data_IF_287340060330
#
_entry.id   IF_287340060330
#
_cell.length_a   1.000
_cell.length_b   1.000
_cell.length_c   1.000
_cell.angle_alpha   90.00
_cell.angle_beta   90.00
_cell.angle_gamma   90.00
#
_symmetry.space_group_name_H-M   'P 1'
#
loop_
_entity.id
_entity.type
_entity.pdbx_description
1 polymer ?
#
# COMPACT_ATOMS: atom_id res chain seq x y z
N UNK A 1 -35.52 -0.64 -29.08
CA UNK A 1 -35.87 0.77 -28.53
C UNK A 1 -35.56 1.39 -26.91
N UNK A 2 -35.39 0.41 -25.89
CA UNK A 2 -35.39 0.76 -25.17
C UNK A 2 -33.76 1.61 -24.79
N UNK A 3 -32.95 0.69 -25.32
CA UNK A 3 -31.00 1.05 -25.69
C UNK A 3 -31.07 2.26 -26.77
N UNK A 4 -32.55 2.69 -27.17
CA UNK A 4 -31.79 3.52 -28.35
C UNK A 4 -32.85 4.77 -28.03
N UNK A 5 -33.77 4.67 -27.35
CA UNK A 5 -34.79 6.12 -26.86
C UNK A 5 -34.43 6.12 -25.39
N UNK A 6 -34.59 4.93 -24.29
CA UNK A 6 -34.92 5.01 -23.29
C UNK A 6 -33.98 4.77 -22.24
N UNK A 7 -32.41 4.85 -22.43
CA UNK A 7 -31.48 4.58 -21.68
C UNK A 7 -31.47 4.27 -20.39
N UNK A 8 -32.07 5.67 -19.78
CA UNK A 8 -31.91 6.14 -18.85
C UNK A 8 -32.99 5.27 -18.12
N UNK A 9 -33.87 5.17 -18.57
CA UNK A 9 -35.32 4.56 -17.78
C UNK A 9 -34.92 2.87 -17.47
N UNK A 10 -34.48 2.63 -18.64
CA UNK A 10 -33.99 1.11 -18.41
C UNK A 10 -32.77 0.86 -17.29
N UNK A 11 -31.91 1.66 -16.85
CA UNK A 11 -31.00 1.23 -16.13
C UNK A 11 -32.03 1.47 -14.87
N UNK A 12 -32.68 2.81 -14.33
CA UNK A 12 -32.83 3.27 -13.36
C UNK A 12 -33.80 1.98 -12.68
N UNK A 13 -34.96 1.63 -13.76
CA UNK A 13 -35.71 0.40 -13.40
C UNK A 13 -34.65 -1.42 -13.32
N UNK A 14 -33.73 -1.23 -13.87
CA UNK A 14 -32.55 -2.36 -13.96
C UNK A 14 -32.38 -2.66 -12.55
N UNK A 15 -31.44 -1.50 -12.11
CA UNK A 15 -31.04 -1.28 -10.39
C UNK A 15 -32.25 -1.62 -9.61
N UNK A 16 -33.29 -1.40 -9.79
CA UNK A 16 -34.43 -1.35 -8.82
C UNK A 16 -34.51 -2.79 -8.62
N UNK A 17 -34.26 -3.80 -9.48
CA UNK A 17 -35.22 -5.10 -9.96
C UNK A 17 -33.70 -6.12 -9.23
N UNK A 18 -34.64 -7.26 -8.30
CA UNK A 18 -33.12 -7.82 -7.94
C UNK A 18 -32.66 -8.78 -8.62
N UNK A 19 -33.26 -8.86 -10.15
CA UNK A 19 -32.30 -9.94 -11.21
C UNK A 19 -33.16 -9.37 -11.96
N UNK A 20 -32.49 -9.12 -13.10
CA UNK A 20 -32.38 -8.88 -14.66
C UNK A 20 -32.19 -9.86 -15.62
N UNK A 21 -33.19 -10.14 -16.48
CA UNK A 21 -32.80 -11.27 -17.71
C UNK A 21 -33.11 -10.66 -18.91
N UNK A 22 -31.79 -10.52 -20.11
CA UNK A 22 -31.94 -9.90 -20.67
C UNK A 22 -31.88 -11.30 -22.28
N UNK A 23 -32.66 -11.11 -22.90
CA UNK A 23 -33.33 -11.97 -23.84
C UNK A 23 -32.83 -11.94 -25.13
N UNK A 24 -31.95 -12.84 -26.12
CA UNK A 24 -31.53 -12.80 -27.45
C UNK A 24 -31.10 -11.60 -27.69
N UNK A 25 -29.88 -11.39 -27.27
CA UNK A 25 -29.08 -10.09 -27.38
C UNK A 25 -28.09 -10.12 -28.28
N UNK A 26 -27.61 -9.38 -29.25
CA UNK A 26 -26.44 -9.69 -30.34
C UNK A 26 -25.29 -9.28 -29.11
N UNK A 27 -24.09 -9.67 -29.55
CA UNK A 27 -23.40 -9.03 -28.86
C UNK A 27 -22.53 -7.78 -28.97
N UNK A 28 -23.32 -6.91 -29.45
CA UNK A 28 -23.23 -5.49 -29.52
C UNK A 28 -23.63 -4.82 -28.60
N UNK A 29 -25.29 -5.97 -28.24
CA UNK A 29 -26.36 -4.99 -27.41
C UNK A 29 -25.66 -5.41 -25.82
N UNK A 30 -25.04 -7.12 -25.97
CA UNK A 30 -24.28 -7.03 -24.43
C UNK A 30 -23.95 -5.93 -23.94
N UNK A 31 -22.16 -5.35 -24.98
CA UNK A 31 -21.74 -4.48 -24.74
C UNK A 31 -21.84 -3.21 -24.07
N UNK A 32 -23.39 -2.87 -25.19
CA UNK A 32 -23.73 -1.58 -25.19
C UNK A 32 -24.64 -1.15 -22.97
N UNK A 33 -25.00 -2.41 -23.02
CA UNK A 33 -25.38 -2.67 -21.74
C UNK A 33 -24.59 -2.20 -20.33
N UNK A 34 -23.86 -3.01 -20.58
CA UNK A 34 -22.54 -2.85 -19.59
C UNK A 34 -22.25 -1.29 -19.67
N UNK A 35 -21.84 -1.11 -20.74
CA UNK A 35 -21.25 0.50 -20.85
C UNK A 35 -21.95 1.43 -20.08
N UNK A 36 -23.49 1.41 -20.54
CA UNK A 36 -24.95 1.88 -20.09
C UNK A 36 -24.82 2.17 -18.27
N UNK A 37 -24.78 0.86 -17.45
CA UNK A 37 -24.71 0.60 -16.22
C UNK A 37 -23.18 1.24 -15.85
N UNK A 38 -22.15 1.30 -16.19
CA UNK A 38 -20.74 1.87 -15.90
C UNK A 38 -21.07 3.72 -15.58
N UNK A 39 -21.61 4.15 -16.96
CA UNK A 39 -22.00 5.56 -16.87
C UNK A 39 -23.06 5.99 -15.93
N UNK A 40 -24.19 4.95 -16.14
CA UNK A 40 -25.19 5.38 -15.03
C UNK A 40 -25.02 5.36 -13.32
N UNK A 41 -24.66 4.54 -13.09
CA UNK A 41 -23.95 4.07 -11.72
C UNK A 41 -23.01 4.44 -11.34
N UNK A 42 -21.39 4.40 -11.87
CA UNK A 42 -20.76 4.83 -11.53
C UNK A 42 -19.65 3.65 -10.52
N UNK A 43 -20.15 2.40 -11.15
CA UNK A 43 -19.96 1.23 -10.09
C UNK A 43 -18.88 0.43 -11.19
N UNK A 44 -18.10 -0.53 -10.68
CA UNK A 44 -17.78 -1.19 -11.47
C UNK A 44 -18.35 -2.76 -11.91
N UNK A 45 -17.74 -2.95 -13.02
CA UNK A 45 -18.58 -4.08 -13.36
C UNK A 45 -17.77 -5.11 -14.17
N UNK A 46 -18.81 -5.93 -13.77
CA UNK A 46 -17.50 -7.70 -14.04
C UNK A 46 -18.43 -8.42 -15.07
N UNK A 47 -18.07 -9.16 -16.46
CA UNK A 47 -18.76 -9.54 -17.66
C UNK A 47 -18.11 -11.10 -17.32
N UNK A 48 -18.73 -12.16 -17.41
CA UNK A 48 -18.77 -13.60 -17.51
C UNK A 48 -19.03 -13.76 -19.13
N UNK A 49 -17.90 -14.86 -19.26
CA UNK A 49 -18.56 -15.74 -20.63
C UNK A 49 -17.64 -16.57 -21.28
N UNK A 50 -17.90 -17.67 -21.92
CA UNK A 50 -17.80 -18.71 -22.43
C UNK A 50 -17.28 -18.86 -23.87
N UNK A 51 -17.98 -18.10 -24.91
CA UNK A 51 -18.17 -18.16 -25.87
C UNK A 51 -17.70 -16.62 -26.75
N UNK A 52 -17.52 -16.64 -28.48
CA UNK A 52 -17.34 -15.53 -29.14
C UNK A 52 -18.24 -14.33 -29.12
N UNK A 53 -19.34 -14.78 -28.97
CA UNK A 53 -20.40 -13.58 -28.85
C UNK A 53 -20.43 -12.94 -27.25
N UNK A 54 -19.57 -13.56 -25.96
CA UNK A 54 -19.34 -12.46 -25.00
C UNK A 54 -18.09 -11.45 -24.86
N UNK A 55 -17.22 -11.89 -25.92
CA UNK A 55 -15.77 -11.14 -26.29
C UNK A 55 -16.33 -9.74 -26.03
N UNK A 56 -17.23 -8.91 -26.96
CA UNK A 56 -17.21 -7.69 -26.47
C UNK A 56 -17.85 -6.95 -25.52
N UNK A 57 -19.12 -7.84 -24.67
CA UNK A 57 -19.22 -7.65 -23.58
C UNK A 57 -18.21 -7.49 -22.44
N UNK A 58 -17.40 -8.95 -22.22
CA UNK A 58 -16.20 -8.69 -21.42
C UNK A 58 -15.04 -7.72 -21.27
N UNK A 59 -14.85 -7.19 -22.75
CA UNK A 59 -14.03 -5.79 -22.71
C UNK A 59 -14.55 -4.94 -22.85
N UNK A 60 -15.83 -4.98 -22.75
CA UNK A 60 -16.67 -3.50 -21.99
C UNK A 60 -16.47 -3.54 -20.61
N UNK A 61 -16.72 -4.43 -19.96
CA UNK A 61 -16.27 -4.40 -18.45
C UNK A 61 -14.86 -4.00 -17.95
N UNK A 62 -15.20 -3.57 -16.62
CA UNK A 62 -13.42 -3.07 -15.69
C UNK A 62 -13.25 -4.43 -15.49
N UNK A 63 -13.99 -6.13 -15.57
CA UNK A 63 -12.97 -6.47 -15.29
C UNK A 63 -13.58 -7.60 -15.97
N UNK A 64 -13.27 -8.25 -17.01
CA UNK A 64 -13.34 -9.55 -17.82
C UNK A 64 -13.35 -11.17 -17.51
N UNK A 65 -13.79 -11.77 -17.65
CA UNK A 65 -13.85 -13.23 -16.82
C UNK A 65 -14.18 -14.06 -18.03
N UNK A 66 -13.32 -14.58 -18.59
CA UNK A 66 -13.46 -15.86 -19.45
C UNK A 66 -13.44 -17.53 -18.53
N UNK A 67 -14.56 -17.93 -19.30
CA UNK A 67 -14.84 -19.49 -19.08
C UNK A 67 -14.02 -20.52 -20.13
N UNK A 68 -13.17 -21.16 -20.01
CA UNK A 68 -13.03 -22.24 -21.18
C UNK A 68 -13.84 -23.23 -21.32
N UNK A 69 -14.24 -22.12 -22.63
CA UNK A 69 -15.36 -23.50 -23.51
C UNK A 69 -15.02 -24.64 -23.99
N UNK A 70 -15.76 -25.78 -24.17
CA UNK A 70 -15.04 -27.39 -24.86
C UNK A 70 -15.15 -26.99 -26.22
N UNK A 71 -15.70 -26.33 -26.92
CA UNK A 71 -15.75 -25.16 -28.63
C UNK A 71 -14.94 -24.63 -28.82
N UNK A 72 -14.62 -23.38 -27.94
CA UNK A 72 -13.36 -22.76 -28.07
C UNK A 72 -13.10 -21.95 -27.34
N UNK A 73 -11.91 -21.47 -27.09
CA UNK A 73 -10.95 -20.42 -25.64
C UNK A 73 -11.25 -19.10 -26.55
N UNK A 74 -12.40 -18.38 -26.96
CA UNK A 74 -12.43 -16.83 -27.53
C UNK A 74 -12.69 -16.30 -26.34
N UNK A 75 -13.54 -16.63 -25.87
CA UNK A 75 -13.82 -15.64 -24.45
C UNK A 75 -12.37 -15.67 -23.58
N UNK A 76 -11.77 -16.66 -23.16
CA UNK A 76 -10.74 -16.66 -21.88
C UNK A 76 -9.27 -15.64 -22.67
N UNK A 77 -9.75 -16.08 -24.13
CA UNK A 77 -8.03 -15.12 -24.62
C UNK A 77 -8.58 -13.73 -24.73
N UNK A 78 -9.80 -13.27 -25.08
CA UNK A 78 -9.79 -11.87 -24.49
C UNK A 78 -9.99 -11.48 -23.29
N UNK A 79 -10.29 -12.75 -22.30
CA UNK A 79 -10.42 -11.77 -20.90
C UNK A 79 -9.20 -11.55 -20.17
N UNK A 80 -9.68 -10.85 -19.42
CA UNK A 80 -8.56 -10.41 -18.34
C UNK A 80 -8.03 -11.64 -17.12
N UNK A 81 -9.07 -12.40 -16.60
CA UNK A 81 -8.89 -13.97 -16.34
C UNK A 81 -9.94 -14.95 -17.17
N UNK A 82 -8.89 -15.99 -16.94
CA UNK A 82 -9.48 -17.43 -17.64
C UNK A 82 -9.53 -18.08 -16.47
N UNK A 83 -10.30 -18.84 -16.56
CA UNK A 83 -11.13 -19.92 -15.14
C UNK A 83 -11.86 -21.39 -16.09
N UNK A 84 -11.63 -22.17 -15.49
CA UNK A 84 -12.23 -23.82 -16.19
C UNK A 84 -13.58 -23.95 -15.89
N UNK A 85 -13.94 -23.18 -14.61
CA UNK A 85 -15.42 -23.80 -14.17
C UNK A 85 -16.33 -22.14 -13.73
N UNK A 86 -17.60 -21.86 -13.77
CA UNK A 86 -18.21 -20.69 -13.61
C UNK A 86 -18.30 -20.97 -11.27
N UNK A 87 -18.26 -22.22 -10.86
CA UNK A 87 -17.99 -22.18 -9.78
C UNK A 87 -16.49 -21.37 -9.12
N UNK A 88 -15.21 -21.22 -9.71
CA UNK A 88 -14.23 -20.86 -8.99
C UNK A 88 -14.11 -19.11 -9.37
N UNK A 89 -15.40 -18.33 -9.59
CA UNK A 89 -15.67 -17.13 -9.76
C UNK A 89 -15.79 -17.07 -7.80
N UNK A 90 -16.25 -17.98 -7.40
CA UNK A 90 -16.43 -17.33 -5.77
C UNK A 90 -14.97 -17.17 -5.20
N UNK A 91 -14.10 -18.17 -5.52
CA UNK A 91 -12.56 -17.92 -4.82
C UNK A 91 -11.88 -16.59 -5.56
N UNK A 92 -12.30 -16.36 -6.97
CA UNK A 92 -11.43 -15.52 -7.56
C UNK A 92 -11.63 -13.95 -7.45
N UNK A 93 -13.03 -13.76 -6.71
CA UNK A 93 -13.50 -12.53 -5.74
C UNK A 93 -13.35 -12.66 -4.96
N UNK A 94 -13.54 -13.54 -3.99
CA UNK A 94 -13.88 -13.17 -2.34
C UNK A 94 -12.49 -13.37 -2.14
N UNK A 95 -11.69 -14.16 -2.34
CA UNK A 95 -9.83 -14.44 -2.20
C UNK A 95 -9.13 -13.01 -2.55
N UNK A 96 -9.09 -13.50 -3.76
CA UNK A 96 -7.82 -12.83 -4.33
C UNK A 96 -8.39 -11.68 -4.89
N UNK A 97 -9.41 -10.92 -5.16
CA UNK A 97 -9.68 -9.97 -5.78
C UNK A 97 -9.66 -8.83 -4.29
N UNK A 98 -10.27 -9.67 -3.26
CA UNK A 98 -10.32 -9.09 -1.72
C UNK A 98 -8.91 -8.77 -1.41
N UNK A 99 -7.62 -9.73 -1.60
CA UNK A 99 -6.54 -9.37 -1.26
C UNK A 99 -5.69 -8.79 -2.32
N UNK A 100 -6.09 -8.68 -3.00
CA UNK A 100 -5.53 -7.32 -4.18
C UNK A 100 -5.79 -6.21 -4.01
N UNK A 101 -7.18 -5.81 -3.21
CA UNK A 101 -7.49 -4.90 -3.25
C UNK A 101 -7.05 -4.01 -1.81
N UNK A 102 -6.99 -5.27 -1.17
CA UNK A 102 -6.61 -4.74 0.40
C UNK A 102 -4.90 -4.47 0.51
N UNK A 103 -4.17 -5.66 -0.24
CA UNK A 103 -2.76 -5.28 -0.57
C UNK A 103 -2.32 -3.82 -1.34
N UNK A 104 -3.02 -3.88 -2.16
CA UNK A 104 -2.32 -2.67 -3.41
C UNK A 104 -2.82 -1.21 -2.45
N UNK A 105 -3.96 -1.09 -1.69
CA UNK A 105 -4.73 -0.04 -1.18
C UNK A 105 -3.66 0.27 0.27
N UNK A 106 -2.47 -0.72 0.93
CA UNK A 106 -1.72 -0.67 1.70
C UNK A 106 -0.39 -0.08 1.02
N UNK A 107 -0.17 -1.24 0.42
CA UNK A 107 1.74 -0.75 -0.45
C UNK A 107 0.96 0.64 -0.76
N UNK A 108 0.00 1.04 -2.11
CA UNK A 108 0.03 2.51 -2.25
C UNK A 108 0.20 3.66 -0.95
N UNK A 109 -0.24 3.69 0.45
CA UNK A 109 -0.13 4.02 0.97
C UNK A 109 1.13 4.45 1.85
N UNK A 110 2.12 3.27 1.89
CA UNK A 110 3.57 3.36 2.09
C UNK A 110 3.75 3.74 1.23
N UNK A 111 4.21 3.59 -0.05
CA UNK A 111 4.70 4.57 -0.95
C UNK A 111 5.10 6.28 -0.90
N UNK A 112 3.58 6.30 -0.48
CA UNK A 112 3.08 7.46 -0.52
C UNK A 112 4.15 8.09 0.42
N UNK A 113 3.33 7.35 1.62
CA UNK A 113 4.16 7.81 3.52
C UNK A 113 5.46 8.21 2.97
N UNK A 114 6.08 7.39 2.44
CA UNK A 114 7.74 7.54 2.20
C UNK A 114 8.40 8.16 1.05
N UNK A 115 7.92 8.79 0.70
CA UNK A 115 8.05 10.22 -0.04
C UNK A 115 7.81 11.04 0.70
N UNK A 116 6.86 11.70 1.30
CA UNK A 116 5.98 12.48 2.24
C UNK A 116 6.89 12.98 3.17
N UNK A 117 7.24 11.86 4.19
CA UNK A 117 8.19 11.50 5.56
C UNK A 117 9.29 12.50 5.23
N UNK A 118 9.93 12.48 4.00
CA UNK A 118 11.58 13.14 3.71
C UNK A 118 10.97 13.92 2.61
N UNK A 119 10.32 14.54 2.22
CA UNK A 119 9.92 15.83 1.76
C UNK A 119 9.28 16.61 3.40
N UNK A 120 8.61 16.65 3.75
CA UNK A 120 8.43 16.88 5.08
C UNK A 120 9.71 17.20 6.34
N UNK A 121 10.63 16.03 6.33
CA UNK A 121 11.85 16.12 7.04
C UNK A 121 12.81 17.58 6.02
N UNK A 122 12.88 17.37 4.80
CA UNK A 122 13.68 18.35 3.76
C UNK A 122 12.97 20.03 4.48
N UNK A 123 11.94 19.88 3.94
CA UNK A 123 10.77 21.17 4.42
C UNK A 123 11.01 21.90 6.12
N UNK A 124 10.82 20.72 6.82
CA UNK A 124 11.26 21.26 8.39
C UNK A 124 12.95 21.70 8.18
N UNK A 125 14.21 20.74 7.98
CA UNK A 125 15.47 21.58 7.77
C UNK A 125 16.12 22.54 6.57
N UNK A 126 15.26 22.72 5.85
CA UNK A 126 14.70 23.93 5.00
C UNK A 126 14.62 25.51 5.77
N UNK A 127 13.39 25.02 6.55
CA UNK A 127 12.89 26.31 7.38
C UNK A 127 14.39 27.06 8.47
N UNK A 128 14.89 25.70 8.87
CA UNK A 128 15.31 26.26 9.95
C UNK A 128 16.74 27.12 9.37
N UNK A 129 17.24 26.74 8.22
CA UNK A 129 18.16 27.15 7.65
C UNK A 129 17.88 27.94 6.88
N UNK A 130 16.82 29.34 7.03
CA UNK A 130 16.23 29.96 6.49
C UNK A 130 16.36 30.35 5.01
N UNK A 131 15.55 28.72 4.57
CA UNK A 131 14.96 28.16 3.80
C UNK A 131 16.38 28.02 2.63
N UNK A 132 17.39 28.17 2.67
CA UNK A 132 18.51 27.42 2.30
C UNK A 132 18.10 26.44 1.63
N UNK A 133 18.59 26.43 0.09
CA UNK A 133 18.63 25.70 -0.97
C UNK A 133 19.31 24.06 -1.37
N UNK A 134 19.55 23.75 0.52
CA UNK A 134 20.88 22.17 0.67
C UNK A 134 19.84 21.39 1.06
N UNK A 135 19.93 20.51 0.37
CA UNK A 135 19.70 19.07 0.39
C UNK A 135 19.78 18.15 1.84
N UNK A 136 19.28 18.28 2.65
CA UNK A 136 19.43 17.16 3.50
C UNK A 136 19.85 15.79 3.37
N UNK A 137 19.82 14.93 2.53
CA UNK A 137 20.12 13.68 1.94
C UNK A 137 20.76 14.00 0.28
N UNK A 138 21.92 13.52 0.34
CA UNK A 138 22.35 13.12 -1.24
C UNK A 138 22.92 11.90 -1.71
N UNK A 139 22.82 12.21 -2.51
CA UNK A 139 23.67 10.91 -3.42
C UNK A 139 23.32 9.89 -3.07
N UNK A 140 24.16 9.06 -2.71
CA UNK A 140 23.41 7.38 -2.26
C UNK A 140 22.47 6.65 -1.35
N UNK A 141 22.91 8.05 -0.54
CA UNK A 141 21.62 8.04 0.63
C UNK A 141 20.05 7.94 0.05
N UNK A 142 19.75 9.07 -0.76
CA UNK A 142 18.71 8.85 -1.27
C UNK A 142 18.20 7.65 -2.22
N UNK A 143 19.34 7.37 -3.08
CA UNK A 143 19.37 6.31 -3.99
C UNK A 143 18.84 5.21 -2.98
N UNK A 144 20.13 4.94 -1.79
CA UNK A 144 19.88 3.61 -1.60
C UNK A 144 18.16 3.41 -0.14
N UNK A 145 17.85 4.55 0.14
CA UNK A 145 16.36 5.43 0.56
C UNK A 145 15.21 4.61 -0.39
N UNK A 146 15.26 4.64 -1.12
CA UNK A 146 14.49 4.43 -2.79
C UNK A 146 13.98 3.07 -2.61
N UNK A 147 15.31 2.84 -2.69
CA UNK A 147 15.58 1.33 -4.26
C UNK A 147 15.60 0.54 -2.53
N UNK A 148 16.72 -0.05 -1.83
CA UNK A 148 17.57 -0.85 -1.25
C UNK A 148 16.40 -0.71 0.55
N UNK A 149 16.64 -0.22 0.65
CA UNK A 149 16.67 0.30 2.75
C UNK A 149 15.03 0.11 3.05
N UNK A 150 14.30 0.66 2.47
CA UNK A 150 12.56 0.43 2.67
C UNK A 150 11.84 0.24 1.28
N UNK A 151 12.83 -0.71 0.61
CA UNK A 151 11.67 -1.35 -0.50
C UNK A 151 10.95 -2.55 -0.15
N UNK A 152 11.97 -3.78 0.10
CA UNK A 152 11.52 -5.00 0.19
C UNK A 152 10.47 -5.46 1.32
N UNK A 153 10.66 -4.17 2.75
CA UNK A 153 9.67 -4.81 3.36
C UNK A 153 8.49 -4.08 2.86
N UNK A 154 8.32 -3.34 2.58
CA UNK A 154 6.82 -2.15 1.82
C UNK A 154 6.53 -3.06 0.82
N UNK A 155 7.08 -3.68 0.12
CA UNK A 155 6.64 -4.55 -1.28
C UNK A 155 6.14 -5.75 -0.87
N UNK A 156 6.62 -6.31 0.44
CA UNK A 156 6.52 -7.49 1.19
C UNK A 156 5.22 -7.43 1.46
N UNK A 157 4.11 -6.51 1.66
CA UNK A 157 2.94 -6.59 2.28
C UNK A 157 1.66 -6.93 0.96
N UNK A 158 2.54 -7.48 0.18
CA UNK A 158 1.75 -8.18 -1.26
C UNK A 158 1.09 -9.41 -0.18
N UNK A 159 2.00 -9.71 0.43
CA UNK A 159 1.61 -11.22 0.91
C UNK A 159 0.98 -11.07 2.18
N UNK A 160 0.63 -9.88 2.65
CA UNK A 160 -0.14 -9.58 4.41
C UNK A 160 -1.52 -10.29 3.62
N UNK A 161 -2.30 -11.00 4.39
CA UNK A 161 -3.43 -11.24 4.38
C UNK A 161 -4.25 -10.50 5.75
N UNK A 162 -5.28 -10.22 5.64
CA UNK A 162 -6.56 -10.08 6.86
C UNK A 162 -7.56 -11.17 6.89
N UNK A 163 -7.89 -12.13 6.09
CA UNK A 163 -8.70 -12.96 6.57
C UNK A 163 -8.33 -14.31 6.09
N UNK A 164 -7.81 -15.46 6.84
CA UNK A 164 -7.62 -17.08 5.70
C UNK A 164 -8.42 -17.12 4.58
N UNK A 165 -8.39 -17.89 3.38
CA UNK A 165 -8.79 -18.10 2.11
C UNK A 165 -10.22 -19.01 2.46
N UNK A 166 -10.48 -19.44 3.55
CA UNK A 166 -11.94 -20.44 3.77
C UNK A 166 -12.74 -19.21 4.70
N UNK A 167 -12.54 -18.48 5.45
CA UNK A 167 -13.27 -17.81 5.88
C UNK A 167 -14.00 -16.93 4.64
N UNK A 168 -12.56 -16.43 4.00
CA UNK A 168 -13.46 -15.12 3.22
C UNK A 168 -14.18 -15.94 2.07
N UNK A 169 -14.47 -17.05 1.92
CA UNK A 169 -15.03 -17.86 0.86
C UNK A 169 -16.67 -18.37 2.26
N UNK A 170 -16.58 -18.42 3.34
CA UNK A 170 -17.58 -18.84 4.29
C UNK A 170 -18.85 -18.08 4.74
N UNK A 171 -17.89 -16.52 4.64
CA UNK A 171 -18.30 -15.04 5.32
C UNK A 171 -18.56 -13.96 4.08
N UNK A 172 -19.12 -13.94 2.93
CA UNK A 172 -18.95 -13.42 1.56
C UNK A 172 -19.29 -12.19 2.07
N UNK A 173 -19.76 -11.50 3.37
CA UNK A 173 -20.65 -9.98 3.63
C UNK A 173 -19.01 -9.36 4.12
N UNK A 174 -18.30 -10.67 4.07
CA UNK A 174 -16.51 -9.55 4.34
C UNK A 174 -16.36 -8.60 3.12
N UNK A 175 -16.76 -9.10 1.44
CA UNK A 175 -16.59 -8.45 0.53
C UNK A 175 -17.27 -7.11 0.26
N UNK A 176 -18.85 -6.91 1.16
CA UNK A 176 -19.42 -5.67 1.30
C UNK A 176 -18.88 -4.34 1.88
N UNK A 177 -17.97 -4.97 2.43
CA UNK A 177 -16.90 -3.71 3.07
C UNK A 177 -15.75 -3.48 2.18
N UNK A 178 -15.36 -3.55 0.96
CA UNK A 178 -14.44 -3.36 0.05
C UNK A 178 -15.15 -2.34 -0.70
N UNK A 179 -16.70 -2.87 -1.28
CA UNK A 179 -17.50 -1.96 -2.24
C UNK A 179 -17.65 -0.35 -1.95
N UNK A 180 -17.37 -0.01 -0.02
CA UNK A 180 -17.33 1.49 0.23
C UNK A 180 -16.38 2.24 -0.02
N UNK A 181 -15.06 1.33 -0.21
CA UNK A 181 -14.08 2.24 -0.84
C UNK A 181 -13.02 2.87 0.23
N UNK A 182 -13.77 1.84 1.47
CA UNK A 182 -13.07 2.82 2.57
C UNK A 182 -11.71 2.84 2.59
N UNK A 183 -11.04 1.52 1.62
CA UNK A 183 -9.18 1.39 1.95
C UNK A 183 -8.26 2.07 1.70
N UNK A 184 -8.75 2.77 0.43
CA UNK A 184 -8.47 4.07 -0.61
C UNK A 184 -9.62 4.94 -1.02
N UNK A 185 -9.37 6.05 0.14
CA UNK A 185 -10.27 6.86 0.54
C UNK A 185 -9.42 8.17 0.26
N UNK A 186 -10.17 9.92 -0.08
CA UNK A 186 -9.30 10.84 0.51
C UNK A 186 -9.30 10.90 1.77
N UNK A 187 -10.00 10.27 2.39
CA UNK A 187 -9.95 10.59 3.85
C UNK A 187 -8.44 9.73 4.63
N UNK A 188 -8.40 8.38 4.13
CA UNK A 188 -7.41 7.68 4.31
C UNK A 188 -6.02 8.18 3.68
N UNK A 189 -6.04 8.92 2.24
CA UNK A 189 -5.03 9.67 1.84
C UNK A 189 -4.76 10.84 3.25
N UNK A 190 -5.69 11.82 3.30
CA UNK A 190 -5.21 12.54 4.55
C UNK A 190 -4.75 12.26 5.71
N UNK A 191 -5.47 10.84 6.25
CA UNK A 191 -5.16 10.55 7.44
C UNK A 191 -2.66 10.39 7.34
N UNK A 192 -2.89 9.78 6.32
CA UNK A 192 -1.37 9.21 5.88
C UNK A 192 -0.75 10.51 5.66
N UNK A 193 -1.07 11.55 5.08
CA UNK A 193 -0.23 12.37 4.75
C UNK A 193 0.04 13.11 6.59
N UNK A 194 -0.87 13.33 6.92
CA UNK A 194 -0.89 13.71 8.61
C UNK A 194 0.11 13.05 9.12
N UNK A 195 0.11 11.56 9.10
CA UNK A 195 1.23 10.59 9.53
C UNK A 195 2.55 11.16 9.22
N UNK A 196 2.45 11.46 7.55
CA UNK A 196 3.71 11.52 7.10
C UNK A 196 4.47 12.63 7.69
N UNK A 197 3.59 13.92 8.18
CA UNK A 197 4.49 15.30 8.37
C UNK A 197 4.19 15.28 10.14
N UNK A 198 3.57 14.44 10.98
CA UNK A 198 3.92 14.39 12.16
C UNK A 198 5.10 13.83 12.03
N UNK A 199 5.78 12.21 11.28
CA UNK A 199 6.77 11.65 11.95
C UNK A 199 7.92 12.09 11.14
N UNK A 200 8.02 13.11 9.70
CA UNK A 200 9.00 13.65 9.45
C UNK A 200 9.26 14.56 10.52
N UNK A 201 8.38 15.24 10.95
CA UNK A 201 8.48 16.43 11.95
C UNK A 201 9.27 16.19 13.15
N UNK A 202 8.92 14.86 13.82
CA UNK A 202 9.56 14.57 14.89
C UNK A 202 10.47 13.84 14.51
N UNK A 203 11.19 13.71 13.61
CA UNK A 203 12.14 12.81 13.05
C UNK A 203 13.35 14.33 13.09
N UNK A 204 13.08 14.85 12.34
CA UNK A 204 13.72 16.41 12.02
C UNK A 204 13.80 17.00 13.09
N UNK A 205 12.97 17.54 14.08
CA UNK A 205 13.03 18.10 15.53
C UNK A 205 13.60 17.41 16.35
N UNK A 206 13.29 16.29 16.50
CA UNK A 206 13.97 15.24 17.57
C UNK A 206 15.62 15.06 17.48
N UNK A 207 16.44 15.30 16.06
CA UNK A 207 17.00 15.36 15.63
C UNK A 207 18.16 16.57 16.26
N UNK A 208 17.67 17.27 16.51
CA UNK A 208 17.94 18.71 16.10
C UNK A 208 18.19 19.16 17.48
N UNK A 209 17.00 19.06 18.98
CA UNK A 209 17.05 18.50 19.88
C UNK A 209 17.54 18.07 20.89
N UNK A 210 17.88 16.49 20.43
CA UNK A 210 18.66 15.73 21.16
C UNK A 210 20.34 15.67 20.69
N UNK A 211 20.47 15.62 19.90
CA UNK A 211 21.97 16.15 19.26
C UNK A 211 22.18 17.76 19.09
N UNK A 212 22.02 18.16 19.90
CA UNK A 212 22.20 19.55 19.03
C UNK A 212 23.93 20.13 19.29
N UNK A 213 24.12 18.97 20.09
CA UNK A 213 26.05 19.19 20.22
C UNK A 213 27.16 18.48 19.46
N UNK A 214 25.95 17.63 18.74
CA UNK A 214 26.68 16.75 17.08
C UNK A 214 25.98 17.24 16.26
N UNK A 215 25.64 18.28 15.77
CA UNK A 215 24.68 18.69 14.43
C UNK A 215 25.27 18.56 13.70
N UNK A 216 26.56 18.27 13.20
CA UNK A 216 27.60 17.77 12.13
C UNK A 216 26.93 16.71 11.51
N UNK A 217 26.53 15.61 12.68
CA UNK A 217 26.24 13.99 12.28
C UNK A 217 24.43 13.77 12.34
N UNK A 218 24.34 15.60 11.82
CA UNK A 218 22.86 15.41 11.52
C UNK A 218 21.80 14.69 10.72
N UNK A 219 22.76 14.35 9.39
CA UNK A 219 22.23 13.59 8.58
C UNK A 219 22.70 12.11 9.18
N UNK A 220 23.15 11.55 9.39
CA UNK A 220 23.48 10.18 9.92
C UNK A 220 22.43 9.59 11.13
N UNK A 221 21.87 10.77 11.67
CA UNK A 221 21.24 10.55 13.21
C UNK A 221 19.86 10.65 12.32
N UNK A 222 19.23 11.85 11.63
CA UNK A 222 18.08 12.04 11.10
C UNK A 222 17.31 10.35 10.13
N UNK A 223 18.53 10.06 9.51
CA UNK A 223 18.34 9.20 8.47
C UNK A 223 18.60 7.86 8.86
N UNK A 224 19.00 7.46 9.96
CA UNK A 224 18.86 6.35 11.15
C UNK A 224 17.31 5.97 10.98
N UNK A 225 16.95 7.25 12.33
CA UNK A 225 15.73 7.32 12.59
C UNK A 225 14.70 6.93 11.69
N UNK A 226 15.01 7.68 10.41
CA UNK A 226 13.97 7.47 9.47
C UNK A 226 13.90 6.04 8.90
N UNK A 227 14.92 5.38 8.78
CA UNK A 227 15.04 4.13 8.12
C UNK A 227 13.84 3.05 9.30
N UNK A 228 14.81 3.22 10.50
CA UNK A 228 13.95 2.46 11.42
C UNK A 228 12.84 2.63 11.91
N UNK A 229 12.35 4.21 10.92
CA UNK A 229 10.66 4.73 11.52
C UNK A 229 10.11 3.65 10.87
N UNK A 230 10.61 3.32 9.09
CA UNK A 230 10.00 2.61 8.21
C UNK A 230 9.95 1.70 8.34
N UNK A 231 10.90 0.93 8.79
CA UNK A 231 10.93 -0.55 9.35
C UNK A 231 10.00 -0.93 10.19
N UNK A 232 10.09 0.21 11.35
CA UNK A 232 8.84 -0.29 12.43
C UNK A 232 7.38 0.13 12.42
N UNK A 233 7.30 1.01 11.23
CA UNK A 233 6.02 1.49 10.52
C UNK A 233 5.60 0.29 9.94
N UNK A 234 6.08 -0.25 9.15
CA UNK A 234 5.83 -1.58 8.17
C UNK A 234 5.66 -2.95 9.19
N UNK A 235 6.41 -2.88 10.21
CA UNK A 235 6.08 -4.00 10.95
C UNK A 235 5.31 -3.97 12.28
N UNK A 236 4.39 -2.71 12.21
CA UNK A 236 3.49 -2.63 13.21
C UNK A 236 2.15 -2.65 12.25
N UNK A 237 2.15 -2.85 11.40
CA UNK A 237 1.27 -2.77 10.28
C UNK A 237 1.36 -4.36 9.64
N UNK A 238 1.64 -4.80 9.38
CA UNK A 238 1.54 -6.31 9.06
C UNK A 238 0.44 -7.30 10.16
N UNK A 239 -0.42 -7.74 9.30
CA UNK A 239 -1.51 -8.61 10.32
C UNK A 239 -1.30 -10.16 10.79
N UNK A 240 -0.71 -10.70 9.34
CA UNK A 240 0.17 -11.97 9.21
C UNK A 240 1.35 -12.23 8.87
N UNK A 241 2.25 -12.31 9.84
CA UNK A 241 3.53 -12.66 9.14
C UNK A 241 3.76 -13.86 8.41
N UNK A 242 4.25 -13.69 7.20
CA UNK A 242 4.88 -14.47 6.20
C UNK A 242 6.68 -14.48 6.65
N UNK A 243 6.86 -15.57 6.26
CA UNK A 243 8.85 -15.82 6.32
C UNK A 243 9.19 -14.63 5.97
N UNK A 244 9.16 -14.38 4.43
CA UNK A 244 9.24 -13.66 3.62
C UNK A 244 9.70 -12.45 3.88
N UNK A 245 8.39 -12.01 4.53
CA UNK A 245 8.28 -10.24 5.02
C UNK A 245 9.54 -10.38 6.22
N UNK A 246 9.81 -11.29 7.24
CA UNK A 246 10.65 -11.51 8.10
C UNK A 246 12.12 -10.90 7.63
N UNK A 247 11.79 -11.80 6.50
CA UNK A 247 14.13 -11.63 5.90
C UNK A 247 13.81 -10.03 5.02
N UNK A 248 12.59 -10.06 4.34
CA UNK A 248 12.83 -8.48 4.10
C UNK A 248 12.82 -7.24 5.38
N UNK A 249 12.45 -7.54 5.91
CA UNK A 249 12.41 -6.68 7.20
C UNK A 249 14.55 -6.98 7.59
N UNK A 250 14.74 -7.82 7.56
CA UNK A 250 16.11 -8.08 8.65
C UNK A 250 16.88 -8.04 6.67
N UNK A 251 16.76 -8.07 6.20
CA UNK A 251 17.88 -8.35 4.84
C UNK A 251 17.75 -6.55 4.34
N UNK A 252 16.54 -5.67 4.50
CA UNK A 252 16.97 -3.90 4.94
C UNK A 252 17.35 -3.53 5.79
N UNK A 253 17.31 -4.35 6.93
CA UNK A 253 18.23 -3.47 7.95
C UNK A 253 19.86 -3.82 7.94
N UNK A 254 20.16 -5.01 7.53
CA UNK A 254 21.18 -5.42 6.96
C UNK A 254 21.90 -4.53 5.80
N UNK A 255 20.79 -4.35 4.61
CA UNK A 255 21.98 -3.63 4.15
C UNK A 255 22.38 -1.71 4.13
N UNK A 256 21.56 -1.57 5.24
CA UNK A 256 21.50 -0.59 6.06
C UNK A 256 22.76 -0.73 6.69
N UNK A 257 22.97 -0.89 7.63
CA UNK A 257 23.96 -1.78 8.48
C UNK A 257 25.35 -1.62 7.74
N UNK A 258 25.25 -2.43 6.31
CA UNK A 258 26.26 -2.21 5.71
C UNK A 258 26.78 -1.16 5.55
N UNK A 259 25.37 -0.61 4.81
CA UNK A 259 25.78 0.86 4.16
C UNK A 259 26.47 2.00 5.09
N UNK A 260 26.31 2.02 6.29
CA UNK A 260 26.86 2.77 7.14
C UNK A 260 28.63 2.40 7.59
N UNK A 261 29.20 0.93 7.49
CA UNK A 261 30.11 0.94 6.93
C UNK A 261 30.88 1.47 5.53
N UNK A 262 30.08 1.11 5.03
CA UNK A 262 30.92 1.71 3.43
C UNK A 262 30.67 2.97 2.59
N UNK A 263 29.94 3.34 3.48
CA UNK A 263 28.77 4.95 2.83
C UNK A 263 29.81 6.43 3.70
N UNK A 264 30.31 5.79 4.33
CA UNK A 264 30.81 6.81 5.28
C UNK A 264 30.60 8.31 5.17
N UNK A 265 31.78 8.57 3.97
CA UNK A 265 31.90 10.16 3.26
C UNK A 265 30.26 10.86 3.10
N UNK A 266 28.92 9.70 3.10
CA UNK A 266 27.93 10.49 2.29
C UNK A 266 27.06 10.99 3.70
N UNK A 267 27.70 10.28 5.10
CA UNK A 267 26.67 10.63 6.29
C UNK A 267 27.41 11.78 6.74
N UNK A 268 28.21 12.35 6.30
CA UNK A 268 29.16 13.83 6.92
C UNK A 268 30.27 12.94 7.79
N UNK A 269 30.39 11.58 7.93
CA UNK A 269 31.77 10.99 8.44
C UNK A 269 32.75 11.13 7.28
N UNK A 270 33.78 12.40 7.66
CA UNK A 270 35.12 13.01 6.47
C UNK A 270 36.29 11.91 6.29
N UNK A 271 36.88 11.77 5.47
CA UNK A 271 37.98 10.87 5.30
C UNK A 271 38.93 11.38 6.39
N UNK A 272 39.33 10.87 7.01
CA UNK A 272 40.25 10.25 8.05
C UNK A 272 40.48 9.18 8.14
N UNK A 273 42.04 9.42 6.65
CA UNK A 273 42.70 7.80 6.59
C UNK A 273 41.94 6.84 6.30
N UNK A 274 42.78 6.03 5.35
CA UNK A 274 42.23 4.53 4.84
C UNK A 274 42.20 3.67 5.93
N UNK A 275 41.44 3.01 7.41
CA UNK A 275 42.06 2.69 8.37
C UNK A 275 41.12 3.26 9.40
N UNK A 276 40.33 4.10 9.41
CA UNK A 276 39.19 4.83 10.66
C UNK A 276 38.27 3.75 9.98
N UNK A 277 38.06 3.06 11.07
CA UNK A 277 37.06 2.31 12.12
C UNK A 277 36.53 2.84 13.05
N UNK A 278 37.02 4.29 13.43
CA UNK A 278 36.79 5.29 14.33
C UNK A 278 35.40 5.86 14.31
N UNK A 279 34.87 6.06 13.50
CA UNK A 279 33.36 6.41 13.08
C UNK A 279 32.29 5.82 13.75
N UNK A 280 32.38 4.64 13.54
CA UNK A 280 30.96 3.50 13.65
C UNK A 280 31.43 3.30 15.37
N UNK A 281 32.22 3.89 15.98
CA UNK A 281 31.90 4.33 17.62
C UNK A 281 31.25 5.09 17.89
N UNK A 282 31.02 6.11 17.13
CA UNK A 282 30.04 7.54 17.04
C UNK A 282 28.12 6.56 17.39
N UNK A 283 28.01 5.87 16.09
CA UNK A 283 26.69 5.33 16.23
C UNK A 283 26.75 4.19 17.05
N UNK A 284 27.27 3.34 17.51
CA UNK A 284 27.73 2.24 18.15
C UNK A 284 27.37 3.17 19.73
N UNK A 285 27.84 4.31 19.81
CA UNK A 285 27.91 4.81 21.03
C UNK A 285 26.56 4.43 22.12
N UNK A 286 26.45 4.17 22.96
CA UNK A 286 25.29 4.16 23.87
C UNK A 286 23.67 5.51 24.10
N UNK A 287 24.85 7.20 24.01
CA UNK A 287 24.32 8.11 23.65
C UNK A 287 23.46 8.33 22.22
N UNK A 288 24.19 7.71 21.22
CA UNK A 288 23.57 7.66 19.94
C UNK A 288 21.92 6.70 19.86
N UNK A 289 22.36 5.66 20.33
CA UNK A 289 21.66 4.37 20.56
C UNK A 289 19.99 4.67 21.15
N UNK A 290 20.56 5.21 22.23
CA UNK A 290 18.99 5.43 23.02
C UNK A 290 18.02 6.77 22.69
N UNK A 291 18.69 7.67 21.97
CA UNK A 291 18.57 9.34 21.08
C UNK A 291 17.87 8.54 20.16
N UNK A 292 18.32 7.85 19.33
CA UNK A 292 17.51 7.36 18.01
C UNK A 292 16.29 6.66 18.00
N UNK A 293 16.80 5.57 19.07
CA UNK A 293 15.61 4.97 19.59
C UNK A 293 14.37 5.59 20.13
N UNK A 294 14.99 6.31 20.64
CA UNK A 294 13.57 7.43 21.63
C UNK A 294 12.85 8.30 20.33
N UNK A 295 13.74 9.18 19.38
CA UNK A 295 13.03 9.81 18.80
C UNK A 295 12.34 8.72 17.13
N UNK A 296 12.72 7.50 17.50
CA UNK A 296 11.96 6.37 16.15
C UNK A 296 10.43 6.07 17.05
N UNK A 297 10.68 5.81 18.63
CA UNK A 297 9.96 5.32 19.67
C UNK A 297 8.48 6.42 19.71
N UNK A 298 9.28 7.81 19.54
CA UNK A 298 8.25 8.73 19.62
C UNK A 298 7.28 9.21 18.38
N UNK A 299 8.07 9.26 17.31
CA UNK A 299 7.09 8.91 15.70
C UNK A 299 6.50 7.87 15.45
N UNK A 300 6.74 6.54 16.16
CA UNK A 300 5.54 5.69 16.18
C UNK A 300 4.58 5.12 16.86
N UNK A 301 5.22 5.51 18.25
CA UNK A 301 4.29 5.00 19.68
C UNK A 301 2.79 5.70 19.76
N UNK A 302 2.77 6.98 19.21
CA UNK A 302 1.40 7.50 19.14
C UNK A 302 0.43 7.07 18.43
N UNK A 303 0.96 6.58 16.88
CA UNK A 303 0.48 6.42 16.02
C UNK A 303 -0.24 4.87 16.03
N UNK A 304 0.64 4.24 16.69
CA UNK A 304 0.43 2.82 17.11
C UNK A 304 -0.85 3.20 18.61
N UNK A 305 -0.86 3.80 19.02
CA UNK A 305 -1.79 3.54 20.03
C UNK A 305 -3.04 3.91 19.63
N UNK A 306 -3.06 5.31 18.91
CA UNK A 306 -4.42 5.62 18.09
C UNK A 306 -5.22 4.44 17.46
N UNK A 307 -4.18 3.16 16.81
CA UNK A 307 -4.25 2.54 16.02
C UNK A 307 -5.26 1.71 16.71
N UNK A 308 -4.34 0.67 18.33
CA UNK A 308 -4.75 0.36 18.67
C UNK A 308 -6.50 0.64 19.39
N UNK A 309 -6.62 1.90 19.85
CA UNK A 309 -7.23 2.11 20.83
C UNK A 309 -8.79 2.26 19.72
N UNK A 310 -8.47 2.61 18.09
CA UNK A 310 -9.58 2.37 16.87
C UNK A 310 -10.06 1.12 17.05
N UNK A 311 -8.81 -0.03 17.27
CA UNK A 311 -9.60 -1.72 16.91
C UNK A 311 -10.33 -2.02 17.91
N UNK A 312 -10.06 -1.15 19.58
CA UNK A 312 -10.77 -1.77 20.62
C UNK A 312 -11.73 -1.17 20.62
N UNK A 313 -12.26 -0.10 20.21
CA UNK A 313 -13.71 0.39 20.16
C UNK A 313 -14.31 0.61 19.08
N UNK A 314 -13.87 0.32 17.78
CA UNK A 314 -14.24 -0.21 16.57
C UNK A 314 -13.89 -1.03 15.88
N UNK A 315 -13.94 -2.36 16.49
CA UNK A 315 -13.47 -3.24 15.65
C UNK A 315 -13.80 -3.60 14.26
N UNK A 316 -12.99 -3.82 13.07
CA UNK A 316 -13.37 -4.63 11.98
C UNK A 316 -14.46 -5.75 11.59
N UNK A 317 -15.05 -5.84 10.99
CA UNK A 317 -16.07 -6.89 10.87
C UNK A 317 -15.45 -8.16 10.89
N UNK A 318 -13.97 -8.16 10.51
CA UNK A 318 -13.09 -9.67 10.17
C UNK A 318 -12.82 -9.97 11.38
N UNK A 319 -13.08 -9.15 12.60
CA UNK A 319 -11.92 -9.49 13.71
C UNK A 319 -12.96 -10.13 14.76
N UNK A 320 -14.41 -10.67 14.27
CA UNK A 320 -15.20 -10.99 15.09
C UNK A 320 -15.43 -12.25 14.44
N UNK A 321 -14.55 -12.67 13.84
CA UNK A 321 -14.45 -14.07 13.01
C UNK A 321 -13.35 -15.25 13.27
N UNK A 322 -12.40 -14.12 14.38
CA UNK A 322 -11.03 -14.85 14.38
C UNK A 322 -10.89 -15.49 16.06
N UNK A 323 -12.81 -15.82 16.56
CA UNK A 323 -12.66 -16.53 17.90
C UNK A 323 -11.89 -17.66 17.43
#
# INVERSE_FOLDING_TARGET
VCLRYYEHEFVELACQCPAVVCCRCSPTQKAQIVRLLQQHTANRTCAIGDGGNDVSMIQAADCGIGIEGKEGKQASLAADFSITQFKHIGRLLMVHGRNSYKRSAALGQFVMHRGMIISTMQAVFSSIFYFASVPLYQGFLMVGYATIYTMFPVFSLVLDQDVKPEMALLYPELYKDLTKGRSLSFKTFLIWVLISVYQGGILMYGALVLFESEFVHVVAISFTALVLTELLMVALTIRTWHWLMVLAEFFSLGCYLASLAFLNEYFGMGRVSPGAFLDLTFITTWPFLWKVSAITLVSCLPLYILKYLKRKFSPPSYSKLST
#
